data_IF_277010922029
#
_entry.id   IF_277010922029
#
_cell.length_a   1.000
_cell.length_b   1.000
_cell.length_c   1.000
_cell.angle_alpha   90.00
_cell.angle_beta   90.00
_cell.angle_gamma   90.00
#
_symmetry.space_group_name_H-M   'P 1'
#
loop_
_entity.id
_entity.type
_entity.pdbx_description
1 polymer ?
#
# COMPACT_ATOMS: atom_id res chain seq x y z
N UNK A 1 19.07 3.91 12.13
CA UNK A 1 18.52 2.85 12.45
C UNK A 1 18.57 1.83 10.60
N UNK A 2 19.04 0.45 11.25
CA UNK A 2 18.81 -0.59 9.26
C UNK A 2 17.56 -1.17 9.71
N UNK A 3 16.51 -0.39 8.89
CA UNK A 3 15.13 -0.41 8.55
C UNK A 3 14.99 -1.77 7.71
N UNK A 4 16.08 -2.74 7.21
CA UNK A 4 16.10 -3.46 5.84
C UNK A 4 14.88 -4.31 5.82
N UNK A 5 14.95 -5.22 7.65
CA UNK A 5 14.51 -6.19 7.60
C UNK A 5 12.44 -5.91 7.68
N UNK A 6 12.24 -4.63 7.65
CA UNK A 6 11.01 -4.35 7.30
C UNK A 6 10.69 -4.15 5.95
N UNK A 7 11.62 -3.10 5.18
CA UNK A 7 11.83 -2.98 4.19
C UNK A 7 11.86 -4.27 3.16
N UNK A 8 12.29 -4.99 3.19
CA UNK A 8 12.62 -6.38 2.45
C UNK A 8 11.56 -7.28 1.92
N UNK A 9 10.66 -7.10 3.18
CA UNK A 9 9.21 -8.18 2.88
C UNK A 9 8.16 -6.99 1.99
N UNK A 10 8.06 -6.25 2.56
CA UNK A 10 7.30 -5.11 1.94
C UNK A 10 7.69 -4.66 0.31
N UNK A 11 9.21 -4.84 -0.07
CA UNK A 11 9.69 -4.63 -1.37
C UNK A 11 9.69 -6.30 -2.35
N UNK A 12 9.73 -7.78 -1.51
CA UNK A 12 8.98 -8.56 -2.27
C UNK A 12 7.78 -8.74 -2.28
N UNK A 13 6.79 -8.14 -1.47
CA UNK A 13 5.77 -8.36 -1.90
C UNK A 13 5.33 -7.19 -3.10
N UNK A 14 5.47 -6.31 -3.20
CA UNK A 14 5.32 -4.91 -4.34
C UNK A 14 5.72 -6.00 -5.59
N UNK A 15 7.03 -6.15 -5.48
CA UNK A 15 7.76 -6.85 -7.00
C UNK A 15 7.41 -8.24 -7.08
N UNK A 16 6.82 -9.37 -5.91
CA UNK A 16 6.33 -10.50 -6.38
C UNK A 16 4.39 -10.77 -6.81
N UNK A 17 4.01 -10.11 -5.46
CA UNK A 17 2.28 -10.14 -5.55
C UNK A 17 1.77 -9.13 -6.43
N UNK A 18 2.63 -7.38 -5.83
CA UNK A 18 1.37 -6.49 -6.82
C UNK A 18 1.83 -6.76 -8.02
N UNK A 19 3.06 -6.59 -8.14
CA UNK A 19 3.36 -6.36 -10.02
C UNK A 19 3.90 -7.54 -10.50
N UNK A 20 4.51 -8.86 -9.87
CA UNK A 20 4.47 -10.42 -10.52
C UNK A 20 2.51 -10.94 -10.66
N UNK A 21 1.98 -10.42 -9.95
CA UNK A 21 0.44 -10.85 -10.60
C UNK A 21 -0.36 -10.02 -10.81
N UNK A 22 0.10 -8.83 -11.41
CA UNK A 22 -0.26 -7.36 -11.76
C UNK A 22 -1.68 -6.86 -11.52
N UNK A 23 -1.26 -7.06 -9.99
CA UNK A 23 -2.89 -6.51 -9.16
C UNK A 23 -2.67 -5.14 -9.59
N UNK A 24 -1.57 -4.38 -9.37
CA UNK A 24 -1.37 -3.31 -9.57
C UNK A 24 -0.92 -3.16 -11.67
N UNK A 25 -1.31 -2.30 -12.42
CA UNK A 25 -0.82 -2.30 -13.82
C UNK A 25 0.20 -1.17 -13.99
N UNK A 26 0.01 -0.46 -12.98
CA UNK A 26 0.56 0.94 -13.05
C UNK A 26 2.27 0.71 -12.07
N UNK A 27 2.17 0.29 -11.03
CA UNK A 27 3.68 0.27 -9.85
C UNK A 27 4.38 -0.45 -10.67
N UNK A 28 4.55 -1.11 -11.34
CA UNK A 28 6.01 -1.89 -11.91
C UNK A 28 6.71 -0.61 -12.79
N UNK A 29 6.34 0.36 -14.18
CA UNK A 29 6.59 1.29 -13.62
C UNK A 29 7.65 2.17 -12.96
N UNK A 30 7.06 2.73 -11.97
CA UNK A 30 7.36 3.71 -11.05
C UNK A 30 8.81 3.36 -10.16
N UNK A 31 8.46 1.45 -9.90
CA UNK A 31 9.58 1.12 -9.07
C UNK A 31 10.70 0.74 -10.09
N UNK A 32 10.65 0.20 -11.54
CA UNK A 32 11.83 0.23 -12.68
C UNK A 32 12.39 1.96 -12.28
N UNK A 33 12.06 2.94 -12.33
CA UNK A 33 12.34 4.15 -12.55
C UNK A 33 12.90 4.41 -11.23
N UNK A 34 12.87 3.81 -10.28
CA UNK A 34 13.15 4.53 -9.01
C UNK A 34 12.57 5.46 -8.09
N UNK A 35 11.58 5.44 -8.61
CA UNK A 35 10.27 6.39 -7.55
C UNK A 35 9.31 6.07 -6.49
N UNK A 36 9.76 4.63 -6.85
CA UNK A 36 8.81 4.32 -5.41
C UNK A 36 9.56 4.60 -3.53
N UNK A 37 9.52 5.47 -2.89
CA UNK A 37 10.41 5.27 -1.76
C UNK A 37 9.49 4.33 -0.49
N UNK A 38 10.45 3.62 0.23
CA UNK A 38 10.12 3.06 1.30
C UNK A 38 10.22 3.53 2.63
N UNK A 39 9.39 4.27 2.98
CA UNK A 39 9.62 4.74 4.73
C UNK A 39 9.16 4.10 5.99
N UNK A 40 10.42 3.42 6.70
CA UNK A 40 9.54 2.88 8.02
C UNK A 40 9.13 3.76 9.00
N UNK A 41 8.07 3.93 9.84
CA UNK A 41 8.00 4.61 10.67
C UNK A 41 8.20 3.97 12.13
N UNK A 42 8.80 4.91 12.59
CA UNK A 42 9.22 4.49 14.43
C UNK A 42 7.94 4.16 15.06
N UNK A 43 6.86 4.57 14.54
CA UNK A 43 5.77 5.47 15.71
C UNK A 43 5.08 4.03 16.31
N UNK A 44 4.62 4.79 17.54
CA UNK A 44 3.95 3.35 18.94
C UNK A 44 2.78 4.14 19.16
N UNK A 45 2.10 5.22 18.77
CA UNK A 45 0.91 6.08 18.84
C UNK A 45 0.21 6.35 17.22
N UNK A 46 -0.39 6.74 16.85
CA UNK A 46 -2.16 7.08 15.78
C UNK A 46 -1.51 8.44 15.62
N UNK A 47 -0.59 9.57 16.76
CA UNK A 47 -0.38 11.10 16.55
C UNK A 47 0.94 10.90 16.26
N UNK A 48 1.51 10.26 16.48
CA UNK A 48 3.46 9.97 15.94
C UNK A 48 3.16 9.84 14.11
N UNK A 49 2.13 8.34 14.39
CA UNK A 49 2.22 8.32 12.79
C UNK A 49 1.70 9.08 11.99
N UNK A 50 0.47 9.84 12.44
CA UNK A 50 0.44 11.38 11.72
C UNK A 50 1.32 12.16 11.16
N UNK A 51 1.80 12.39 12.41
CA UNK A 51 3.32 13.31 12.26
C UNK A 51 4.09 12.70 10.82
N UNK A 52 4.38 11.52 10.95
CA UNK A 52 4.88 10.90 9.56
C UNK A 52 4.23 11.15 8.54
N UNK A 53 3.28 10.33 8.79
CA UNK A 53 2.05 11.10 7.27
C UNK A 53 2.63 12.21 6.83
N UNK A 54 2.10 13.12 7.53
CA UNK A 54 2.49 14.67 7.25
C UNK A 54 3.68 15.04 6.26
N UNK A 55 4.81 14.45 7.26
CA UNK A 55 6.04 14.90 6.56
C UNK A 55 6.32 14.42 5.28
N UNK A 56 5.91 12.67 5.14
CA UNK A 56 6.01 11.99 3.88
C UNK A 56 4.77 13.21 2.92
N UNK A 57 4.25 13.59 3.48
CA UNK A 57 3.28 14.02 1.93
C UNK A 57 4.08 15.19 1.51
N UNK A 58 4.50 16.45 2.97
CA UNK A 58 5.15 17.67 2.55
C UNK A 58 6.61 17.18 1.41
N UNK A 59 7.25 16.35 2.40
CA UNK A 59 7.94 15.38 1.52
C UNK A 59 8.23 15.49 -0.13
N UNK A 60 6.95 14.94 -0.48
CA UNK A 60 6.98 14.38 -1.92
C UNK A 60 6.19 15.44 -2.71
N UNK A 61 5.27 17.04 -1.95
CA UNK A 61 4.79 17.76 -2.10
C UNK A 61 6.29 18.45 -3.17
N UNK A 62 7.50 18.49 -2.36
CA UNK A 62 8.42 19.23 -2.50
C UNK A 62 9.70 18.62 -3.56
N UNK A 63 9.00 17.27 -4.12
CA UNK A 63 10.08 16.20 -4.17
C UNK A 63 9.35 15.18 -5.29
N UNK A 64 9.41 15.95 -6.99
CA UNK A 64 8.77 15.47 -7.86
C UNK A 64 9.60 14.06 -8.23
N UNK A 65 10.28 13.98 -7.76
CA UNK A 65 11.37 12.63 -8.11
C UNK A 65 10.84 11.43 -7.29
N UNK A 66 9.81 11.31 -6.48
CA UNK A 66 9.13 10.66 -5.69
C UNK A 66 7.70 10.64 -6.17
N UNK A 67 7.34 9.55 -6.52
CA UNK A 67 5.92 9.33 -7.57
C UNK A 67 5.16 8.76 -6.32
N UNK A 68 5.78 8.07 -5.08
CA UNK A 68 4.65 7.02 -4.24
C UNK A 68 5.91 7.02 -3.23
N UNK A 69 4.91 7.14 -1.94
CA UNK A 69 5.67 6.27 -0.59
C UNK A 69 4.50 5.14 -0.10
N UNK A 70 5.38 4.43 0.35
CA UNK A 70 4.99 3.08 1.03
C UNK A 70 5.75 3.38 2.47
N UNK A 71 4.56 4.23 3.26
CA UNK A 71 4.66 4.25 4.63
C UNK A 71 4.50 3.03 5.57
N UNK A 72 5.55 2.25 5.53
CA UNK A 72 5.34 0.91 6.59
C UNK A 72 5.44 1.15 8.12
N UNK A 73 4.21 1.10 9.01
CA UNK A 73 4.09 1.33 10.31
C UNK A 73 4.03 -0.42 11.33
N UNK A 74 5.47 -0.63 11.81
CA UNK A 74 5.08 -2.16 12.42
C UNK A 74 4.56 -1.94 13.85
N UNK A 75 4.45 -1.34 14.35
CA UNK A 75 4.58 -0.69 15.83
C UNK A 75 3.49 -0.26 16.06
N UNK A 76 2.32 0.44 15.17
CA UNK A 76 1.33 1.38 15.50
C UNK A 76 0.26 0.78 14.59
N UNK A 77 -1.30 0.30 15.15
CA UNK A 77 -2.13 0.27 14.11
C UNK A 77 -2.41 -1.16 13.77
N UNK A 78 -1.61 -2.20 14.42
CA UNK A 78 -1.60 -3.51 14.63
C UNK A 78 -3.41 -4.55 14.39
N UNK A 79 -3.99 -4.00 14.85
CA UNK A 79 -5.37 -4.02 15.12
C UNK A 79 -6.43 -3.75 13.64
N UNK A 80 -6.91 -4.52 12.21
CA UNK A 80 -7.44 -4.00 11.15
C UNK A 80 -8.23 -2.79 11.80
N UNK A 81 -9.03 -3.11 12.71
CA UNK A 81 -10.24 -2.38 12.82
C UNK A 81 -9.58 -0.85 13.46
N UNK A 82 -9.10 -0.72 14.42
CA UNK A 82 -8.09 0.60 14.68
C UNK A 82 -7.38 0.83 13.21
N UNK A 83 -7.09 0.41 12.19
CA UNK A 83 -5.90 1.15 11.37
C UNK A 83 -7.04 1.79 10.21
N UNK A 84 -8.14 0.90 10.06
CA UNK A 84 -9.57 1.22 9.17
C UNK A 84 -9.68 2.82 10.18
N UNK A 85 -10.04 2.83 11.16
CA UNK A 85 -10.67 3.83 11.60
C UNK A 85 -9.32 5.28 11.11
N UNK A 86 -8.50 4.93 11.52
CA UNK A 86 -6.88 5.89 10.85
C UNK A 86 -7.35 6.31 9.25
N UNK A 87 -7.30 5.17 8.68
CA UNK A 87 -7.93 5.64 6.84
C UNK A 87 -8.94 6.31 6.66
N UNK A 88 -10.14 6.10 7.69
CA UNK A 88 -11.38 6.69 7.61
C UNK A 88 -11.27 8.11 8.30
N UNK A 89 -10.45 8.51 8.72
CA UNK A 89 -9.94 10.24 8.92
C UNK A 89 -8.76 10.94 7.53
N UNK A 90 -7.82 10.11 6.96
CA UNK A 90 -6.81 10.65 5.91
C UNK A 90 -7.81 11.49 4.61
N UNK A 91 -8.93 11.45 4.54
CA UNK A 91 -9.12 12.25 3.34
C UNK A 91 -9.10 13.53 3.85
N UNK A 92 -9.82 13.72 5.70
CA UNK A 92 -9.89 14.95 6.29
C UNK A 92 -9.04 15.55 6.23
N UNK A 93 -7.71 14.89 7.33
CA UNK A 93 -6.24 15.31 7.41
C UNK A 93 -5.89 16.07 5.75
N UNK A 94 -5.91 14.88 4.82
CA UNK A 94 -5.92 15.75 3.34
C UNK A 94 -6.22 17.01 2.96
N UNK A 95 -7.22 17.01 3.22
CA UNK A 95 -8.00 18.44 3.29
C UNK A 95 -7.88 19.68 4.05
N UNK A 96 -7.23 19.09 5.31
CA UNK A 96 -6.74 20.11 6.54
C UNK A 96 -5.42 20.76 5.69
N UNK A 97 -4.31 19.79 5.57
CA UNK A 97 -3.51 20.42 5.07
C UNK A 97 -3.01 20.86 3.42
N UNK A 98 -4.18 21.08 3.08
CA UNK A 98 -4.37 21.30 1.54
C UNK A 98 -3.75 20.67 0.31
N UNK A 99 -3.85 19.32 0.87
CA UNK A 99 -3.34 18.41 -0.26
C UNK A 99 -4.58 17.46 -0.81
N UNK A 100 -6.10 18.03 -0.91
CA UNK A 100 -7.32 17.45 -1.62
C UNK A 100 -6.80 17.57 -2.61
N UNK A 101 -7.08 16.59 -3.35
CA UNK A 101 -6.61 16.70 -5.18
C UNK A 101 -5.32 16.42 -5.76
N UNK A 102 -4.59 16.61 -4.67
CA UNK A 102 -2.88 16.44 -4.76
C UNK A 102 -2.35 14.61 -4.72
N UNK A 103 -3.22 14.27 -3.75
CA UNK A 103 -2.41 12.90 -2.96
C UNK A 103 -3.92 12.19 -2.28
N UNK A 104 -3.63 10.98 -2.31
CA UNK A 104 -4.48 9.96 -1.55
C UNK A 104 -3.48 9.27 -1.24
N UNK A 105 -4.41 8.87 0.42
CA UNK A 105 -3.76 7.38 0.82
C UNK A 105 -4.39 6.25 0.54
N UNK A 106 -4.23 4.89 -0.18
CA UNK A 106 -4.44 3.87 -0.32
C UNK A 106 -4.16 2.92 1.06
N UNK A 107 -5.07 2.01 1.03
CA UNK A 107 -4.32 1.02 2.62
C UNK A 107 -4.46 -0.43 2.48
N UNK A 108 -3.34 -0.68 3.00
CA UNK A 108 -2.59 -2.11 2.69
C UNK A 108 -2.68 -2.16 4.43
N UNK A 109 -2.94 -3.67 4.97
CA UNK A 109 -3.04 -4.71 6.02
C UNK A 109 -2.84 -5.98 6.52
N UNK A 110 -1.73 -6.07 6.85
CA UNK A 110 -1.94 -8.10 7.03
C UNK A 110 -2.95 -9.17 7.10
N UNK A 111 -4.09 -8.06 7.81
CA UNK A 111 -5.51 -8.95 8.53
C UNK A 111 -6.79 -7.78 7.49
N UNK A 112 -6.12 -7.49 6.25
CA UNK A 112 -7.38 -6.31 5.41
C UNK A 112 -8.13 -7.37 5.36
N UNK A 113 -9.49 -6.58 5.60
CA UNK A 113 -11.11 -7.54 4.83
C UNK A 113 -12.07 -5.78 4.24
N UNK A 114 -12.51 -6.86 3.03
CA UNK A 114 -13.75 -5.54 3.11
C UNK A 114 -14.74 -5.37 3.17
N UNK A 115 -15.39 -4.59 3.27
CA UNK A 115 -17.02 -4.48 3.79
C UNK A 115 -18.07 -5.64 3.24
N UNK A 116 -18.27 -6.28 3.98
CA UNK A 116 -19.21 -7.52 3.35
C UNK A 116 -18.73 -8.69 3.11
N UNK A 117 -17.37 -8.85 3.84
CA UNK A 117 -16.38 -10.33 2.99
C UNK A 117 -16.20 -11.13 4.48
N UNK A 118 -16.13 -11.82 4.84
CA UNK A 118 -15.77 -13.02 5.88
C UNK A 118 -13.81 -12.89 6.01
N UNK A 119 -13.37 -12.81 7.10
CA UNK A 119 -11.81 -12.77 7.46
C UNK A 119 -11.26 -13.61 6.31
N UNK A 120 -11.99 -15.42 6.03
CA UNK A 120 -10.71 -15.86 5.28
C UNK A 120 -11.14 -15.81 3.82
N UNK A 121 -11.96 -15.05 3.39
CA UNK A 121 -12.33 -14.82 1.95
C UNK A 121 -10.98 -13.72 1.37
N UNK A 122 -10.42 -14.79 0.40
CA UNK A 122 -9.52 -14.83 -0.60
C UNK A 122 -9.30 -13.46 -1.27
N UNK A 123 -10.09 -12.60 -1.68
CA UNK A 123 -10.13 -11.36 -1.92
C UNK A 123 -9.95 -10.74 -1.58
N UNK A 124 -9.88 -10.57 -0.19
CA UNK A 124 -8.90 -9.90 1.22
C UNK A 124 -7.92 -9.44 0.54
N UNK A 125 -6.61 -10.81 0.21
CA UNK A 125 -5.58 -10.96 -0.43
C UNK A 125 -5.23 -10.26 -0.80
N UNK A 126 -6.12 -9.31 -2.14
CA UNK A 126 -5.81 -8.01 -3.10
C UNK A 126 -4.71 -6.93 -2.50
N UNK A 127 -5.90 -6.97 -1.11
CA UNK A 127 -4.89 -5.40 -0.09
C UNK A 127 -4.33 -5.63 1.00
N UNK A 128 -3.45 -7.41 1.17
CA UNK A 128 -3.20 -7.96 2.28
C UNK A 128 -1.85 -7.78 2.03
N UNK A 129 -1.07 -7.16 2.98
CA UNK A 129 0.51 -7.15 2.88
C UNK A 129 1.34 -7.22 4.24
N UNK A 130 2.78 -7.10 4.16
CA UNK A 130 3.24 -7.80 5.15
C UNK A 130 3.30 -7.57 6.35
N UNK A 131 3.41 -6.03 6.56
CA UNK A 131 2.90 -5.45 7.64
C UNK A 131 2.06 -3.70 7.49
N UNK A 132 1.28 -3.47 8.60
CA UNK A 132 0.37 -2.44 8.22
C UNK A 132 1.56 -0.81 7.52
N UNK A 133 0.71 -0.66 6.44
CA UNK A 133 0.95 0.43 5.93
C UNK A 133 0.36 1.60 5.09
N UNK A 134 0.91 2.87 5.16
CA UNK A 134 0.21 3.53 3.96
C UNK A 134 0.41 3.95 3.04
N UNK A 135 -0.10 3.68 1.94
CA UNK A 135 0.41 3.79 0.32
C UNK A 135 -0.04 5.10 0.16
N UNK A 136 0.72 6.21 -0.63
CA UNK A 136 0.68 7.74 -0.49
C UNK A 136 0.71 7.87 -2.29
N UNK A 137 0.04 8.00 -3.03
CA UNK A 137 -0.13 8.31 -4.29
C UNK A 137 -0.59 9.43 -5.15
N UNK A 138 0.12 10.27 -5.56
CA UNK A 138 0.08 11.42 -6.35
C UNK A 138 -1.60 11.15 -7.48
N UNK A 139 -2.27 12.09 -7.19
CA UNK A 139 -3.86 11.82 -7.99
C UNK A 139 -3.54 12.10 -9.55
N UNK A 140 -2.73 13.64 -9.83
CA UNK A 140 -2.42 13.44 -11.27
C UNK A 140 -2.01 12.71 -12.16
N UNK A 141 -0.80 11.64 -11.33
CA UNK A 141 -0.25 10.50 -12.04
C UNK A 141 -0.96 9.45 -12.20
N UNK A 142 -1.13 9.15 -10.95
CA UNK A 142 -2.57 7.65 -11.10
C UNK A 142 -3.82 8.41 -12.04
N UNK A 143 -4.60 9.45 -12.05
CA UNK A 143 -5.30 9.98 -13.46
C UNK A 143 -4.77 9.94 -14.89
N UNK A 144 -3.78 10.10 -14.97
CA UNK A 144 -3.34 9.99 -16.29
C UNK A 144 -2.61 8.99 -16.78
N UNK A 145 -2.30 7.75 -15.54
CA UNK A 145 -1.96 6.67 -15.81
C UNK A 145 -3.39 5.66 -15.97
N UNK A 146 -4.20 5.55 -15.57
CA UNK A 146 -5.54 5.34 -15.69
C UNK A 146 -6.63 5.71 -17.09
N UNK A 147 -6.04 6.68 -17.48
CA UNK A 147 -6.92 7.21 -18.60
C UNK A 147 -6.48 6.44 -19.87
N UNK A 148 -4.91 6.51 -19.52
CA UNK A 148 -4.40 5.23 -20.54
C UNK A 148 -4.27 4.10 -20.52
N UNK A 149 -5.21 3.78 -19.63
CA UNK A 149 -4.99 1.91 -19.59
C UNK A 149 -6.85 1.47 -19.83
N UNK A 150 -6.39 0.22 -20.58
CA UNK A 150 -7.76 -0.06 -21.19
C UNK A 150 -8.74 -0.37 -20.22
N UNK A 151 -9.66 -0.29 -20.00
CA UNK A 151 -10.58 -0.82 -19.18
C UNK A 151 -10.54 -1.10 -17.69
N UNK A 152 -10.04 0.11 -17.26
CA UNK A 152 -8.89 0.43 -15.61
C UNK A 152 -10.35 -0.03 -14.46
N UNK A 153 -11.56 0.11 -14.92
CA UNK A 153 -12.80 -0.20 -14.03
C UNK A 153 -13.19 -1.74 -13.66
N UNK A 154 -12.58 -2.51 -14.58
CA UNK A 154 -12.10 -3.76 -14.28
C UNK A 154 -10.92 -4.27 -13.68
N UNK A 155 -10.10 -3.78 -13.32
CA UNK A 155 -8.90 -4.09 -12.59
C UNK A 155 -9.24 -4.70 -11.07
N UNK A 156 -10.20 -4.59 -10.01
CA UNK A 156 -10.96 -4.75 -9.13
C UNK A 156 -11.22 -5.94 -9.45
N UNK A 157 -12.43 -6.65 -10.06
CA UNK A 157 -12.90 -7.92 -10.68
C UNK A 157 -12.13 -8.19 -10.97
N UNK A 158 -10.85 -8.23 -11.62
CA UNK A 158 -9.72 -9.30 -12.43
C UNK A 158 -9.05 -9.69 -11.47
N UNK A 159 -8.72 -8.68 -10.21
CA UNK A 159 -7.57 -9.26 -9.19
C UNK A 159 -8.51 -10.13 -8.38
N UNK A 160 -9.90 -9.89 -7.75
CA UNK A 160 -10.84 -11.00 -6.97
C UNK A 160 -10.47 -12.33 -7.87
N UNK A 161 -11.23 -12.10 -9.19
CA UNK A 161 -10.66 -13.56 -10.24
C UNK A 161 -9.95 -14.19 -10.02
N UNK A 162 -8.35 -13.63 -10.05
CA UNK A 162 -7.37 -14.25 -9.64
C UNK A 162 -6.92 -14.54 -8.66
N UNK A 163 -7.18 -14.30 -7.77
CA UNK A 163 -7.02 -14.53 -6.03
C UNK A 163 -8.00 -15.60 -5.64
N UNK A 164 -9.44 -15.95 -6.34
CA UNK A 164 -9.78 -16.71 -6.55
C UNK A 164 -9.36 -18.05 -7.04
N UNK A 165 -8.76 -17.94 -8.32
CA UNK A 165 -8.34 -18.61 -9.29
C UNK A 165 -6.77 -19.56 -8.32
N UNK A 166 -6.21 -18.93 -7.83
CA UNK A 166 -4.93 -19.21 -7.30
C UNK A 166 -5.32 -19.59 -5.51
N UNK A 167 -6.36 -19.10 -5.19
CA UNK A 167 -7.04 -19.61 -4.30
C UNK A 167 -6.30 -19.22 -2.57
N UNK A 168 -6.83 -19.07 -1.76
CA UNK A 168 -6.68 -18.89 -0.08
C UNK A 168 -4.92 -19.63 -0.06
N UNK A 169 -4.61 -21.12 -0.29
CA UNK A 169 -3.28 -21.70 0.78
C UNK A 169 -2.10 -21.13 -0.45
N UNK A 170 -2.43 -20.83 -1.69
CA UNK A 170 -1.63 -20.08 -2.46
C UNK A 170 -1.37 -18.68 -2.26
N UNK A 171 -2.16 -17.99 -2.00
CA UNK A 171 -1.97 -16.38 -1.81
C UNK A 171 -1.44 -16.24 -0.16
N UNK A 172 -2.12 -17.29 0.99
CA UNK A 172 -1.04 -17.14 2.03
C UNK A 172 0.38 -17.76 2.01
N UNK A 173 0.90 -18.67 1.29
CA UNK A 173 2.11 -18.88 0.87
C UNK A 173 2.91 -17.87 0.45
N UNK A 174 2.00 -17.51 -0.38
CA UNK A 174 3.16 -16.42 -1.27
C UNK A 174 3.41 -14.64 0.00
N UNK A 175 2.23 -14.24 0.35
CA UNK A 175 2.60 -13.39 1.67
C UNK A 175 3.79 -14.14 2.59
N UNK A 176 3.24 -15.37 3.16
CA UNK A 176 4.77 -15.48 4.02
C UNK A 176 6.08 -15.35 3.61
N UNK A 177 6.15 -16.20 2.48
CA UNK A 177 7.40 -16.09 1.81
C UNK A 177 8.00 -14.53 1.40
N UNK A 178 7.19 -13.46 1.75
CA UNK A 178 7.54 -12.16 2.01
C UNK A 178 8.57 -12.11 2.69
N UNK A 179 8.73 -12.86 4.47
CA UNK A 179 9.35 -12.65 5.25
C UNK A 179 10.80 -13.33 5.07
N UNK A 180 10.75 -14.11 3.96
CA UNK A 180 12.14 -14.68 3.70
C UNK A 180 13.08 -14.38 3.03
N UNK A 181 13.23 -13.01 2.43
CA UNK A 181 13.69 -12.61 1.49
C UNK A 181 14.74 -11.69 1.58
N UNK A 182 15.95 -12.00 0.90
CA UNK A 182 16.98 -11.31 1.92
C UNK A 182 16.93 -9.55 1.84
N UNK A 183 17.57 -9.33 3.12
CA UNK A 183 17.86 -7.56 3.31
C UNK A 183 18.69 -7.32 1.85
N UNK A 184 18.37 -6.22 1.16
CA UNK A 184 19.29 -6.24 0.08
C UNK A 184 20.24 -4.93 0.74
#
# INVERSE_FOLDING_TARGET
MNHDHYIAPVRHWLETLVIGLNLCPFAKRELVKNRVRFFVSEATTDEQLRMDLEAELALMADNEAIETTLLIHPHVLQDFFDYNQFINHTPSMLKQLGYRGSFQVASFHPDYQFGGTEPDDVENTTNRSPYPLLHLIREDSLARAVENYPDPDQIPARNIALVEELGAEKMQALLRACFDAPAR
#
